data_IF_393752925726
#
_entry.id   IF_393752925726
#
_cell.length_a   1.000
_cell.length_b   1.000
_cell.length_c   1.000
_cell.angle_alpha   90.00
_cell.angle_beta   90.00
_cell.angle_gamma   90.00
#
_symmetry.space_group_name_H-M   'P 1'
#
loop_
_entity.id
_entity.type
_entity.pdbx_description
1 polymer ?
#
# COMPACT_ATOMS: atom_id res chain seq x y z
N UNK A 1 -18.26 11.83 -5.05
CA UNK A 1 -16.81 10.77 -5.34
C UNK A 1 -15.74 10.92 -4.08
N UNK A 2 -15.87 9.24 -3.17
CA UNK A 2 -15.14 9.74 -1.89
C UNK A 2 -14.01 9.12 -1.84
N UNK A 3 -13.03 9.91 -1.65
CA UNK A 3 -11.43 9.85 -1.84
C UNK A 3 -11.17 9.14 -0.71
N UNK A 4 -10.43 8.14 0.12
CA UNK A 4 -9.86 7.12 0.86
C UNK A 4 -8.23 7.57 0.98
N UNK A 5 -7.88 8.28 1.58
CA UNK A 5 -6.42 8.11 1.99
C UNK A 5 -6.23 7.29 3.06
N UNK A 6 -5.39 6.11 2.97
CA UNK A 6 -4.96 4.68 3.56
C UNK A 6 -3.02 4.78 3.59
N UNK A 7 -2.70 4.31 4.88
CA UNK A 7 -0.81 4.07 5.06
C UNK A 7 -1.01 2.36 4.45
N UNK A 8 0.12 2.37 3.39
CA UNK A 8 0.31 0.82 2.89
C UNK A 8 0.50 -0.04 4.17
N UNK A 9 1.33 0.23 5.55
CA UNK A 9 0.88 -0.39 6.38
C UNK A 9 -0.63 -0.84 7.00
N UNK A 10 -1.71 -0.14 7.24
CA UNK A 10 -3.09 -0.01 7.20
C UNK A 10 -3.67 -1.09 6.24
N UNK A 11 -3.31 -1.50 4.84
CA UNK A 11 -3.70 -2.06 3.86
C UNK A 11 -2.87 -2.99 4.12
N UNK A 12 -2.00 -3.36 4.16
CA UNK A 12 -0.91 -4.41 4.29
C UNK A 12 -1.78 -5.27 5.48
N UNK A 13 -1.57 -5.00 6.99
CA UNK A 13 -2.28 -5.40 8.10
C UNK A 13 -3.72 -5.78 8.09
N UNK A 14 -4.40 -5.11 7.03
CA UNK A 14 -6.31 -5.97 6.38
C UNK A 14 -5.86 -6.78 5.51
N UNK A 15 -4.89 -6.96 4.99
CA UNK A 15 -5.15 -8.52 4.11
C UNK A 15 -4.04 -8.93 3.70
N UNK A 16 -3.33 -9.07 4.86
CA UNK A 16 -1.84 -9.83 4.85
C UNK A 16 -0.82 -9.48 5.95
N UNK A 17 -1.40 -9.36 7.16
CA UNK A 17 -0.25 -8.95 8.17
C UNK A 17 0.95 -9.33 8.44
N UNK A 18 0.93 -10.81 7.63
CA UNK A 18 2.26 -11.59 7.67
C UNK A 18 3.65 -10.31 7.30
N UNK A 19 3.44 -9.70 6.01
CA UNK A 19 3.87 -8.76 4.98
C UNK A 19 4.21 -7.63 5.99
N UNK A 20 3.79 -7.35 7.18
CA UNK A 20 3.76 -6.45 7.67
C UNK A 20 5.33 -5.94 8.04
N UNK A 21 5.77 -7.09 8.64
CA UNK A 21 7.38 -7.21 9.39
C UNK A 21 8.23 -6.80 8.14
N UNK A 22 8.07 -7.52 7.03
CA UNK A 22 9.17 -7.49 5.44
C UNK A 22 9.23 -5.65 4.98
N UNK A 23 8.19 -4.96 5.52
CA UNK A 23 8.19 -3.75 4.99
C UNK A 23 9.08 -2.47 5.81
N UNK A 24 9.77 -1.55 5.01
CA UNK A 24 10.69 -0.67 6.11
C UNK A 24 9.72 -0.04 6.36
N UNK A 25 10.60 1.11 7.28
CA UNK A 25 9.60 2.34 8.32
C UNK A 25 9.03 3.17 7.05
N UNK A 26 9.69 4.04 6.42
CA UNK A 26 9.15 4.40 4.93
C UNK A 26 7.73 3.60 4.36
N UNK A 27 8.27 2.42 3.95
CA UNK A 27 7.07 1.93 2.93
C UNK A 27 5.78 2.03 3.93
N UNK A 28 5.84 1.56 5.24
CA UNK A 28 4.66 1.67 6.49
C UNK A 28 4.04 3.17 6.21
N UNK A 29 4.56 4.37 5.70
CA UNK A 29 4.34 5.38 6.24
C UNK A 29 4.03 6.14 4.59
N UNK A 30 3.79 5.36 3.87
CA UNK A 30 3.59 5.21 2.59
C UNK A 30 2.01 5.59 2.11
N UNK A 31 1.85 6.61 1.87
CA UNK A 31 0.06 7.07 1.64
C UNK A 31 -0.38 6.69 0.43
N UNK A 32 -1.10 5.71 0.42
CA UNK A 32 -1.85 5.42 -1.00
C UNK A 32 -3.82 5.64 -1.19
N UNK A 33 -3.64 6.50 -2.20
CA UNK A 33 -5.03 7.30 -2.20
C UNK A 33 -5.91 6.54 -3.16
N UNK A 34 -7.43 6.23 -2.64
CA UNK A 34 -8.24 5.33 -3.03
C UNK A 34 -9.52 6.11 -3.71
N UNK A 35 -9.85 6.24 -4.86
CA UNK A 35 -10.70 7.16 -4.96
C UNK A 35 -12.07 6.66 -5.41
N UNK A 36 -12.36 4.96 -4.45
CA UNK A 36 -13.82 4.15 -4.53
C UNK A 36 -13.69 4.03 -2.84
N UNK A 37 -12.41 4.31 -1.76
CA UNK A 37 -12.63 3.47 -1.07
C UNK A 37 -12.03 1.93 -0.47
N UNK A 38 -11.72 1.47 0.48
CA UNK A 38 -10.58 0.28 0.07
C UNK A 38 -11.46 -1.01 0.46
N UNK A 39 -13.24 -0.60 0.46
CA UNK A 39 -14.13 -2.03 0.40
C UNK A 39 -14.88 -1.96 -1.05
N UNK A 40 -14.09 -1.11 -2.19
CA UNK A 40 -14.05 -1.71 -3.99
C UNK A 40 -13.10 -2.62 -4.09
N UNK A 41 -12.01 -2.51 -3.60
CA UNK A 41 -11.01 -3.20 -4.29
C UNK A 41 -11.28 -4.82 -3.69
N UNK A 42 -11.08 -5.27 -4.58
CA UNK A 42 -10.82 -6.63 -4.12
C UNK A 42 -9.94 -7.18 -3.53
N UNK A 43 -9.67 -8.28 -2.69
CA UNK A 43 -8.48 -8.54 -1.77
C UNK A 43 -6.95 -8.70 -2.88
N UNK A 44 -7.81 -9.32 -4.29
CA UNK A 44 -6.18 -9.57 -4.91
C UNK A 44 -6.12 -8.31 -5.62
N UNK A 45 -6.64 -7.68 -6.01
CA UNK A 45 -5.98 -6.17 -6.45
C UNK A 45 -5.68 -5.33 -5.71
N UNK A 46 -5.61 -5.77 -4.27
CA UNK A 46 -5.35 -5.06 -3.13
C UNK A 46 -3.61 -5.02 -3.11
N UNK A 47 -3.59 -6.70 -3.25
CA UNK A 47 -2.28 -7.40 -3.37
C UNK A 47 -1.14 -6.49 -4.53
N UNK A 48 -1.58 -6.46 -5.50
CA UNK A 48 -1.35 -5.36 -6.60
C UNK A 48 -0.83 -4.21 -6.46
N UNK A 49 -1.60 -3.54 -5.86
CA UNK A 49 -1.35 -1.95 -5.09
C UNK A 49 -0.34 -2.20 -4.24
N UNK A 50 -0.44 -3.11 -3.14
CA UNK A 50 0.80 -3.75 -2.23
C UNK A 50 2.13 -3.69 -2.62
N UNK A 51 2.49 -4.02 -3.93
CA UNK A 51 3.75 -4.36 -4.52
C UNK A 51 4.02 -3.27 -5.64
N UNK A 52 2.73 -2.72 -6.17
CA UNK A 52 3.59 -1.87 -6.86
C UNK A 52 3.70 0.02 -6.04
N UNK A 53 3.39 -0.23 -4.82
CA UNK A 53 3.46 0.49 -4.14
C UNK A 53 5.12 0.58 -3.37
N UNK A 54 5.37 -0.71 -2.98
CA UNK A 54 6.93 -1.38 -2.46
C UNK A 54 7.81 -0.88 -4.03
N UNK A 55 7.22 -1.64 -5.49
CA UNK A 55 8.70 -1.27 -6.53
C UNK A 55 8.30 0.19 -6.23
N UNK A 56 7.65 1.27 -7.09
CA UNK A 56 7.36 2.50 -7.08
C UNK A 56 8.63 3.26 -6.03
N UNK A 57 8.74 2.98 -4.46
CA UNK A 57 9.06 3.19 -3.67
C UNK A 57 10.61 2.91 -4.03
N UNK A 58 11.12 1.59 -3.90
CA UNK A 58 12.10 0.90 -4.18
C UNK A 58 12.70 1.95 -5.33
N UNK A 59 12.15 2.24 -6.90
CA UNK A 59 12.85 2.80 -7.49
C UNK A 59 13.07 3.90 -7.43
N UNK A 60 11.77 4.83 -6.57
CA UNK A 60 12.67 5.91 -6.15
C UNK A 60 13.31 6.63 -5.56
N UNK A 61 13.65 5.23 -4.43
CA UNK A 61 14.62 5.33 -3.53
C UNK A 61 16.39 5.11 -3.99
N UNK A 62 16.19 4.37 -5.32
CA UNK A 62 17.44 3.99 -6.13
C UNK A 62 17.70 5.09 -7.21
N UNK A 63 16.74 6.52 -7.08
CA UNK A 63 17.50 7.44 -8.13
C UNK A 63 17.51 8.45 -7.13
N UNK A 64 18.10 8.43 -6.13
CA UNK A 64 18.29 9.53 -4.96
C UNK A 64 19.75 8.95 -4.93
#
# INVERSE_FOLDING_TARGET
METQTLRLSDIVLSVRPELYQLLTSQERELEIVLRQGISTVQPEDLLEIIEASIAYNKENDALH
#
